data_IF_398095286735
#
_entry.id   IF_398095286735
#
_cell.length_a   1.000
_cell.length_b   1.000
_cell.length_c   1.000
_cell.angle_alpha   90.00
_cell.angle_beta   90.00
_cell.angle_gamma   90.00
#
_symmetry.space_group_name_H-M   'P 1'
#
loop_
_entity.id
_entity.type
_entity.pdbx_description
1 polymer ?
#
# COMPACT_ATOMS: atom_id res chain seq x y z
N UNK A 1 -14.49 16.24 -0.52
CA UNK A 1 -14.63 15.50 -1.39
C UNK A 1 -13.41 16.13 -2.58
N UNK A 2 -13.16 14.99 -2.77
CA UNK A 2 -11.83 15.03 -4.20
C UNK A 2 -11.82 13.96 -5.14
N UNK A 3 -11.35 14.70 -6.02
CA UNK A 3 -11.06 13.52 -7.12
C UNK A 3 -10.11 13.39 -7.74
N UNK A 4 -9.21 12.37 -7.91
CA UNK A 4 -7.93 12.68 -8.84
C UNK A 4 -7.73 11.58 -9.40
N UNK A 5 -7.74 11.82 -10.43
CA UNK A 5 -7.86 11.39 -11.88
C UNK A 5 -6.16 10.66 -12.13
N UNK A 6 -6.09 9.26 -12.37
CA UNK A 6 -4.77 8.52 -12.44
C UNK A 6 -4.85 7.61 -14.10
N UNK A 7 -4.07 8.17 -14.80
CA UNK A 7 -3.41 7.38 -16.15
C UNK A 7 -2.62 6.54 -15.84
N UNK A 8 -2.57 5.32 -16.63
CA UNK A 8 -2.03 4.19 -16.74
C UNK A 8 -2.88 3.79 -17.82
N UNK A 9 -2.37 2.30 -17.62
CA UNK A 9 -2.88 1.22 -19.22
C UNK A 9 -4.31 1.05 -19.28
N UNK A 10 -5.10 1.13 -17.91
CA UNK A 10 -6.67 1.36 -17.97
C UNK A 10 -6.71 2.80 -16.66
N UNK A 11 -7.52 3.85 -17.62
CA UNK A 11 -7.59 5.16 -16.34
C UNK A 11 -8.48 4.73 -15.83
N UNK A 12 -8.66 5.40 -14.13
CA UNK A 12 -9.59 5.50 -13.46
C UNK A 12 -9.48 6.84 -12.79
N UNK A 13 -10.27 6.91 -11.91
CA UNK A 13 -10.96 7.96 -10.86
C UNK A 13 -10.19 7.34 -9.32
N UNK A 14 -10.04 8.23 -8.69
CA UNK A 14 -9.64 8.26 -6.92
C UNK A 14 -10.45 8.94 -6.28
N UNK A 15 -12.01 8.73 -5.96
CA UNK A 15 -12.57 9.44 -4.74
C UNK A 15 -12.23 9.46 -3.20
N UNK A 16 -11.93 10.30 -2.85
CA UNK A 16 -11.51 10.88 -1.60
C UNK A 16 -12.52 11.38 -0.93
N UNK A 17 -13.26 11.50 -0.10
CA UNK A 17 -14.49 12.03 1.33
C UNK A 17 -15.32 11.10 2.26
N UNK A 18 -15.46 11.98 2.81
CA UNK A 18 -16.50 11.41 4.09
C UNK A 18 -17.88 11.08 3.02
N UNK A 19 -18.49 9.63 3.76
CA UNK A 19 -19.95 9.32 3.28
C UNK A 19 -19.96 8.79 2.60
N UNK A 20 -18.63 8.43 1.41
CA UNK A 20 -19.19 7.75 0.24
C UNK A 20 -19.31 6.53 0.03
N UNK A 21 -19.54 5.63 0.99
CA UNK A 21 -19.85 4.72 0.74
C UNK A 21 -21.60 4.76 0.55
N UNK A 22 -22.17 5.32 1.52
CA UNK A 22 -24.09 5.82 0.79
C UNK A 22 -24.02 5.76 -0.77
N UNK A 23 -23.47 6.53 -1.61
CA UNK A 23 -23.33 6.63 -2.85
C UNK A 23 -22.41 5.84 -3.71
N UNK A 24 -21.72 4.80 -2.98
CA UNK A 24 -20.71 4.27 -4.26
C UNK A 24 -21.54 3.21 -5.33
N UNK A 25 -22.33 2.61 -4.75
CA UNK A 25 -23.36 1.73 -5.78
C UNK A 25 -23.63 3.15 -6.92
N UNK A 26 -24.39 3.80 -7.13
CA UNK A 26 -24.21 4.83 -8.08
C UNK A 26 -22.92 5.42 -8.84
N UNK A 27 -21.96 5.58 -7.84
CA UNK A 27 -20.69 5.70 -8.69
C UNK A 27 -19.75 4.90 -9.47
N UNK A 28 -19.89 3.70 -9.07
CA UNK A 28 -19.93 2.01 -9.33
C UNK A 28 -20.45 1.92 -10.63
N UNK A 29 -21.96 2.36 -10.56
CA UNK A 29 -22.40 1.66 -11.91
C UNK A 29 -22.03 3.13 -12.89
N UNK A 30 -22.00 3.74 -12.58
CA UNK A 30 -21.09 5.04 -13.81
C UNK A 30 -19.66 4.77 -14.13
N UNK A 31 -18.97 4.21 -13.11
CA UNK A 31 -17.84 4.20 -13.95
C UNK A 31 -17.44 2.63 -14.47
N UNK A 32 -18.63 1.47 -14.43
CA UNK A 32 -18.25 0.14 -14.85
C UNK A 32 -20.12 0.00 -15.70
N UNK A 33 -20.61 0.92 -16.56
CA UNK A 33 -21.48 0.79 -17.39
C UNK A 33 -21.69 -1.04 -17.74
N UNK A 34 -22.72 -1.21 -17.59
CA UNK A 34 -23.58 -2.27 -18.33
C UNK A 34 -22.96 -3.62 -17.26
N UNK A 35 -22.65 -2.96 -15.99
CA UNK A 35 -22.31 -4.31 -15.32
C UNK A 35 -23.33 -4.89 -14.32
N UNK A 36 -24.15 -6.00 -14.33
CA UNK A 36 -25.30 -6.94 -13.85
C UNK A 36 -25.15 -7.21 -12.22
N UNK A 37 -24.06 -7.61 -12.23
CA UNK A 37 -23.52 -8.01 -11.14
C UNK A 37 -22.42 -7.57 -10.17
N UNK A 38 -22.66 -7.18 -8.68
CA UNK A 38 -21.87 -6.67 -7.73
C UNK A 38 -20.76 -7.98 -7.23
N UNK A 39 -19.74 -8.03 -6.77
CA UNK A 39 -19.45 -9.18 -6.00
C UNK A 39 -18.52 -7.99 -5.00
N UNK A 40 -19.35 -7.93 -3.85
CA UNK A 40 -18.28 -7.71 -2.65
C UNK A 40 -17.97 -8.98 -1.88
N UNK A 41 -16.31 -8.19 -1.56
CA UNK A 41 -15.35 -9.51 -1.21
C UNK A 41 -14.93 -8.81 0.37
N UNK A 42 -14.53 -9.50 1.35
CA UNK A 42 -14.20 -8.48 2.12
C UNK A 42 -13.33 -9.29 3.09
N UNK A 43 -12.95 -8.93 4.59
CA UNK A 43 -12.69 -9.66 5.82
C UNK A 43 -13.74 -9.38 7.15
N UNK A 44 -13.31 -10.75 8.10
CA UNK A 44 -13.98 -11.01 9.03
C UNK A 44 -14.06 -9.52 9.72
N UNK A 45 -13.27 -8.40 9.82
CA UNK A 45 -12.98 -7.08 10.36
C UNK A 45 -14.28 -6.25 9.87
N UNK A 46 -13.91 -6.20 8.84
CA UNK A 46 -14.48 -5.16 7.66
C UNK A 46 -15.82 -5.42 7.09
N UNK A 47 -16.01 -6.41 7.22
CA UNK A 47 -17.71 -7.14 6.64
C UNK A 47 -18.63 -7.04 7.76
N UNK A 48 -18.59 -7.05 8.94
CA UNK A 48 -19.86 -6.59 9.53
C UNK A 48 -19.92 -4.80 10.20
N UNK A 49 -18.64 -3.93 9.84
CA UNK A 49 -18.51 -2.59 9.83
C UNK A 49 -19.58 -1.95 8.64
N UNK A 50 -19.08 -2.48 7.17
CA UNK A 50 -19.37 -1.56 6.41
C UNK A 50 -19.77 -2.53 5.04
N UNK A 51 -20.21 -3.86 5.30
CA UNK A 51 -20.92 -4.80 3.79
C UNK A 51 -21.97 -4.20 3.74
N UNK A 52 -23.14 -4.39 4.85
CA UNK A 52 -24.24 -3.76 4.50
C UNK A 52 -24.51 -2.79 3.95
N UNK A 53 -23.64 -1.36 4.62
CA UNK A 53 -24.00 -0.13 3.37
C UNK A 53 -23.47 -0.21 2.25
N UNK A 54 -22.35 -1.32 1.91
CA UNK A 54 -21.85 -0.81 0.55
C UNK A 54 -22.99 -1.75 -0.44
N UNK A 55 -23.59 -2.77 0.33
CA UNK A 55 -24.50 -3.71 -0.26
C UNK A 55 -25.80 -3.35 -1.13
N UNK A 56 -26.25 -2.42 0.27
CA UNK A 56 -27.66 -1.58 0.14
C UNK A 56 -27.41 -0.47 -0.81
N UNK A 57 -26.27 0.24 -0.98
CA UNK A 57 -26.05 1.18 -2.50
C UNK A 57 -25.63 0.58 -3.26
N UNK A 58 -25.22 -0.45 -3.28
CA UNK A 58 -25.13 -1.30 -4.73
C UNK A 58 -26.27 -2.20 -5.31
N UNK A 59 -27.11 -2.64 -4.53
CA UNK A 59 -28.51 -2.87 -4.74
C UNK A 59 -29.44 -2.13 -5.38
N UNK A 60 -29.48 -0.76 -4.17
CA UNK A 60 -30.22 0.74 -4.97
C UNK A 60 -29.79 1.39 -6.07
N UNK A 61 -28.68 0.90 -6.55
CA UNK A 61 -28.34 1.43 -7.71
C UNK A 61 -28.17 0.18 -9.14
N UNK A 62 -29.37 -0.80 -8.89
CA UNK A 62 -29.68 -1.70 -9.54
C UNK A 62 -28.98 -3.30 -9.83
N UNK A 63 -27.76 -3.02 -9.34
CA UNK A 63 -27.01 -4.51 -9.14
C UNK A 63 -27.49 -5.46 -8.31
N UNK A 64 -27.58 -6.41 -9.40
CA UNK A 64 -27.71 -7.83 -8.08
C UNK A 64 -25.75 -8.05 -7.40
N UNK A 65 -26.13 -8.35 -6.13
CA UNK A 65 -24.95 -7.97 -5.25
C UNK A 65 -25.07 -9.52 -4.59
N UNK A 66 -24.26 -10.14 -4.71
CA UNK A 66 -23.06 -11.69 -4.47
C UNK A 66 -22.14 -11.04 -3.42
N UNK A 67 -21.91 -11.27 -1.62
CA UNK A 67 -20.76 -10.91 -1.32
C UNK A 67 -20.44 -12.09 -0.36
N UNK A 68 -18.88 -12.16 -0.30
CA UNK A 68 -18.53 -13.45 0.69
C UNK A 68 -17.18 -12.49 1.32
N UNK A 69 -16.23 -13.62 2.37
CA UNK A 69 -15.49 -12.76 3.08
C UNK A 69 -14.21 -14.02 3.39
N UNK A 70 -12.91 -13.88 3.57
CA UNK A 70 -12.13 -14.46 4.40
C UNK A 70 -11.72 -14.28 6.10
N UNK A 71 -10.46 -14.79 6.62
CA UNK A 71 -10.14 -14.15 7.43
C UNK A 71 -9.24 -13.08 7.83
N UNK A 72 -9.11 -11.60 8.45
CA UNK A 72 -8.27 -10.83 8.52
C UNK A 72 -7.14 -11.34 8.72
N UNK A 73 -6.04 -10.20 8.22
CA UNK A 73 -4.53 -10.47 8.59
C UNK A 73 -4.42 -11.07 7.34
N UNK A 74 -2.52 -10.53 7.39
CA UNK A 74 -1.88 -10.80 6.63
C UNK A 74 -1.74 -12.62 6.01
N UNK A 75 -1.86 -13.64 7.54
CA UNK A 75 -1.71 -14.71 6.97
C UNK A 75 -2.68 -15.57 5.96
N UNK A 76 -3.79 -14.80 6.01
CA UNK A 76 -4.94 -14.96 4.84
C UNK A 76 -4.46 -14.38 3.33
N UNK A 77 -3.45 -14.08 3.01
CA UNK A 77 -2.94 -13.25 1.82
C UNK A 77 -2.26 -14.98 0.85
N UNK A 78 -2.85 -15.92 0.87
CA UNK A 78 -2.70 -17.17 -0.16
C UNK A 78 -3.18 -17.72 -0.81
N UNK A 79 -2.71 -18.60 -1.93
CA UNK A 79 -2.84 -19.06 -2.77
C UNK A 79 -3.97 -20.18 -2.85
N UNK A 80 -4.47 -20.65 -1.70
CA UNK A 80 -5.60 -21.25 -0.96
C UNK A 80 -6.79 -20.43 -1.34
N UNK A 81 -6.81 -19.00 -0.38
CA UNK A 81 -7.96 -18.54 -0.49
C UNK A 81 -8.13 -17.59 -1.53
N UNK A 82 -7.22 -16.95 -2.63
CA UNK A 82 -6.88 -16.83 -3.80
C UNK A 82 -7.78 -17.45 -4.85
N UNK A 83 -7.85 -19.00 -4.41
CA UNK A 83 -8.26 -20.00 -4.95
C UNK A 83 -10.00 -19.89 -4.94
N UNK A 84 -10.14 -20.18 -3.46
CA UNK A 84 -11.30 -19.84 -2.97
C UNK A 84 -11.97 -18.22 -3.48
N UNK A 85 -11.63 -17.41 -3.90
CA UNK A 85 -12.46 -16.38 -4.41
C UNK A 85 -12.89 -16.79 -5.93
N UNK A 86 -12.06 -17.15 -6.65
CA UNK A 86 -12.13 -17.79 -8.02
C UNK A 86 -13.24 -19.09 -7.99
N UNK A 87 -13.15 -19.63 -7.01
CA UNK A 87 -14.31 -20.93 -6.85
C UNK A 87 -15.80 -19.92 -6.80
N UNK A 88 -15.44 -18.92 -6.07
CA UNK A 88 -16.96 -18.03 -5.28
C UNK A 88 -17.44 -17.70 -6.53
N UNK A 89 -16.80 -17.01 -7.52
CA UNK A 89 -16.90 -16.29 -8.57
C UNK A 89 -17.36 -17.24 -9.95
N UNK A 90 -16.93 -18.50 -10.02
CA UNK A 90 -17.24 -19.54 -10.34
C UNK A 90 -18.74 -20.39 -10.38
N UNK A 91 -18.94 -20.39 -9.13
CA UNK A 91 -20.39 -21.30 -8.59
C UNK A 91 -21.03 -20.02 -8.82
N UNK A 92 -21.23 -18.50 -9.02
CA UNK A 92 -21.98 -17.76 -8.77
C UNK A 92 -22.23 -16.83 -10.13
N UNK A 93 -21.54 -17.44 -11.21
CA UNK A 93 -21.59 -17.32 -12.80
C UNK A 93 -21.18 -15.64 -13.15
N UNK A 94 -20.08 -15.37 -12.52
CA UNK A 94 -19.97 -13.98 -12.81
C UNK A 94 -19.17 -13.94 -13.87
N UNK A 95 -19.71 -12.62 -14.93
CA UNK A 95 -19.29 -12.68 -16.11
C UNK A 95 -18.04 -11.87 -16.27
N UNK A 96 -17.78 -11.62 -17.13
CA UNK A 96 -16.72 -10.64 -17.61
C UNK A 96 -17.13 -9.26 -17.35
N UNK A 97 -18.30 -8.96 -18.03
CA UNK A 97 -19.04 -7.59 -17.90
C UNK A 97 -19.57 -7.19 -16.37
N UNK A 98 -19.32 -7.94 -15.54
CA UNK A 98 -19.93 -7.72 -13.58
C UNK A 98 -18.68 -6.69 -13.31
N UNK A 99 -18.76 -6.57 -11.93
CA UNK A 99 -17.79 -5.83 -11.16
C UNK A 99 -17.45 -6.56 -10.46
N UNK A 100 -16.35 -6.37 -9.70
CA UNK A 100 -15.59 -7.29 -8.14
C UNK A 100 -15.16 -5.75 -7.51
N UNK A 101 -15.85 -6.02 -5.94
CA UNK A 101 -15.50 -4.78 -5.11
C UNK A 101 -14.30 -5.23 -4.35
N UNK A 102 -13.55 -5.15 -4.02
CA UNK A 102 -12.59 -5.45 -3.09
C UNK A 102 -12.79 -4.12 -2.04
N UNK A 103 -13.56 -4.66 -0.69
CA UNK A 103 -13.98 -4.34 0.46
C UNK A 103 -13.19 -3.88 1.55
N UNK A 104 -11.80 -3.17 1.57
CA UNK A 104 -11.02 -3.79 2.89
C UNK A 104 -9.86 -3.02 2.73
N UNK A 105 -8.73 -3.70 3.71
CA UNK A 105 -7.68 -3.05 3.47
C UNK A 105 -6.39 -3.73 2.73
N UNK A 106 -5.22 -3.51 2.69
CA UNK A 106 -4.76 -3.61 1.67
C UNK A 106 -4.07 -5.63 1.11
N UNK A 107 -4.35 -6.26 1.79
CA UNK A 107 -4.66 -7.62 2.08
C UNK A 107 -6.03 -8.15 1.19
N UNK A 108 -7.02 -7.58 1.22
CA UNK A 108 -8.24 -7.83 0.36
C UNK A 108 -8.14 -7.34 -1.00
N UNK A 109 -7.35 -5.71 -1.43
CA UNK A 109 -7.26 -5.31 -2.02
C UNK A 109 -6.24 -5.95 -3.41
N UNK A 110 -5.16 -6.80 -2.74
CA UNK A 110 -4.11 -7.53 -3.64
C UNK A 110 -4.94 -8.68 -3.64
N UNK A 111 -5.56 -9.70 -2.51
CA UNK A 111 -6.26 -11.28 -3.27
C UNK A 111 -7.44 -11.22 -3.80
N UNK A 112 -8.00 -10.00 -4.25
CA UNK A 112 -9.40 -9.56 -4.81
C UNK A 112 -8.78 -8.79 -6.10
N UNK A 113 -8.16 -8.47 -5.73
CA UNK A 113 -7.71 -7.36 -7.18
C UNK A 113 -6.80 -8.70 -8.08
N UNK A 114 -6.14 -9.84 -7.65
CA UNK A 114 -5.28 -10.91 -8.32
C UNK A 114 -6.24 -11.52 -8.80
N UNK A 115 -7.32 -11.73 -8.06
CA UNK A 115 -8.49 -12.58 -8.48
C UNK A 115 -9.10 -12.46 -9.64
N UNK A 116 -9.27 -10.72 -9.61
CA UNK A 116 -9.98 -10.31 -10.59
C UNK A 116 -9.46 -9.84 -12.09
N UNK A 117 -7.91 -9.96 -11.71
CA UNK A 117 -6.65 -10.08 -12.80
C UNK A 117 -6.98 -11.18 -13.20
N UNK A 118 -7.10 -12.78 -13.08
CA UNK A 118 -7.03 -13.86 -13.79
C UNK A 118 -8.29 -14.20 -14.24
N UNK A 119 -9.38 -13.53 -13.22
CA UNK A 119 -10.60 -14.44 -13.67
C UNK A 119 -11.22 -14.02 -15.14
N UNK A 120 -11.54 -15.24 -15.90
CA UNK A 120 -11.98 -14.79 -17.49
C UNK A 120 -11.17 -13.63 -18.27
N UNK A 121 -9.80 -13.99 -17.63
CA UNK A 121 -8.40 -13.34 -18.48
C UNK A 121 -8.66 -11.97 -18.22
N UNK A 122 -9.66 -11.25 -17.02
CA UNK A 122 -10.01 -9.84 -16.42
C UNK A 122 -10.98 -9.24 -16.44
N UNK A 123 -11.65 -8.68 -15.03
CA UNK A 123 -12.93 -8.83 -14.72
C UNK A 123 -12.81 -7.57 -14.12
N UNK A 124 -13.73 -6.34 -14.06
CA UNK A 124 -13.62 -4.94 -13.85
C UNK A 124 -13.17 -4.97 -11.97
N UNK A 125 -12.70 -4.12 -12.07
CA UNK A 125 -12.02 -4.07 -10.18
C UNK A 125 -12.78 -2.94 -9.68
N UNK A 126 -13.00 -2.57 -8.56
CA UNK A 126 -13.37 -1.48 -7.72
C UNK A 126 -12.70 -1.64 -6.57
N UNK A 127 -11.68 -0.60 -6.14
CA UNK A 127 -10.89 -0.85 -4.72
C UNK A 127 -11.57 0.32 -4.17
N UNK A 128 -12.27 -0.37 -2.58
CA UNK A 128 -12.96 0.34 -1.16
C UNK A 128 -12.12 0.40 0.04
N UNK A 129 -10.94 1.16 0.02
CA UNK A 129 -9.67 1.06 0.96
C UNK A 129 -10.33 1.35 2.27
N UNK A 130 -10.02 0.36 2.84
CA UNK A 130 -10.80 0.92 4.56
C UNK A 130 -9.71 0.95 6.01
N UNK A 131 -8.45 1.29 5.41
CA UNK A 131 -7.11 1.36 6.13
C UNK A 131 -6.47 2.26 5.40
N UNK A 132 -5.57 3.09 6.25
CA UNK A 132 -4.80 4.18 6.29
C UNK A 132 -3.83 3.75 5.01
N UNK A 133 -2.80 3.06 5.37
CA UNK A 133 -2.34 2.41 4.25
C UNK A 133 -2.84 2.12 3.09
N UNK A 134 -4.08 1.75 2.97
CA UNK A 134 -4.69 1.52 1.55
C UNK A 134 -5.01 2.59 0.97
N UNK A 135 -5.55 3.55 1.67
CA UNK A 135 -6.44 4.59 1.27
C UNK A 135 -5.17 5.29 0.29
N UNK A 136 -4.08 5.42 1.12
CA UNK A 136 -2.47 6.27 0.65
C UNK A 136 -1.85 5.50 -0.53
N UNK A 137 -1.67 4.51 -0.67
CA UNK A 137 -0.87 3.45 -1.48
C UNK A 137 -1.58 2.61 -1.69
N UNK A 138 -1.72 1.10 -1.38
CA UNK A 138 -2.19 -0.10 -2.21
C UNK A 138 -3.30 0.00 -3.12
N UNK A 139 -4.43 0.67 -2.79
CA UNK A 139 -5.65 0.95 -3.84
C UNK A 139 -4.96 1.29 -5.28
N UNK A 140 -3.62 2.08 -5.15
CA UNK A 140 -3.52 2.94 -6.81
C UNK A 140 -2.10 2.47 -7.13
N UNK A 141 -2.27 1.87 -8.44
CA UNK A 141 -1.34 1.73 -8.91
C UNK A 141 -0.72 0.07 -9.58
N UNK A 142 -2.05 -0.39 -9.46
CA UNK A 142 -3.01 -1.78 -10.07
C UNK A 142 -1.60 -3.26 -9.59
N UNK A 143 -1.00 -3.11 -8.22
CA UNK A 143 0.22 -3.95 -7.75
C UNK A 143 -1.26 -5.36 -7.06
N UNK A 144 -1.25 -6.13 -7.44
CA UNK A 144 -2.23 -7.08 -6.92
C UNK A 144 -1.57 -8.49 -6.86
N UNK A 145 -1.61 -9.12 -5.32
CA UNK A 145 -0.52 -10.15 -5.64
C UNK A 145 -0.96 -11.05 -4.41
N UNK A 146 -0.80 -12.32 -3.97
CA UNK A 146 -0.40 -13.01 -2.92
C UNK A 146 0.60 -13.88 -2.46
N UNK A 147 0.76 -14.09 -1.20
CA UNK A 147 2.16 -14.44 -0.32
C UNK A 147 2.49 -16.50 -0.99
N UNK A 148 3.65 -16.64 -1.15
CA UNK A 148 3.75 -18.00 -0.99
C UNK A 148 4.66 -18.18 0.10
N UNK A 149 5.00 -19.28 0.68
CA UNK A 149 6.16 -19.73 1.60
C UNK A 149 7.16 -19.29 1.55
N UNK A 150 7.90 -19.00 0.23
CA UNK A 150 9.08 -18.04 -0.15
C UNK A 150 9.21 -17.09 0.24
N UNK A 151 8.14 -16.28 0.03
CA UNK A 151 8.04 -14.85 0.28
C UNK A 151 6.41 -13.93 -0.36
N UNK A 152 6.59 -12.66 0.38
CA UNK A 152 4.90 -12.10 0.14
C UNK A 152 5.28 -11.55 -1.18
N UNK A 153 3.95 -11.65 -2.00
CA UNK A 153 3.55 -10.81 -2.93
C UNK A 153 4.69 -11.32 -4.53
N UNK A 154 4.93 -12.81 -4.11
CA UNK A 154 5.37 -13.07 -5.34
C UNK A 154 5.08 -13.81 -6.51
N UNK A 155 3.82 -13.94 -6.08
CA UNK A 155 2.73 -14.04 -7.59
C UNK A 155 2.12 -13.03 -7.87
N UNK A 156 1.30 -12.21 -8.96
CA UNK A 156 0.80 -10.88 -8.80
C UNK A 156 0.70 -10.82 -10.24
N UNK A 157 -0.24 -9.96 -10.18
CA UNK A 157 -0.10 -9.18 -11.79
C UNK A 157 -0.45 -7.70 -11.38
N UNK A 158 -0.30 -6.84 -12.50
CA UNK A 158 -0.89 -5.36 -12.85
C UNK A 158 -2.33 -5.48 -13.21
N UNK A 159 -2.98 -5.34 -12.16
CA UNK A 159 -4.44 -5.13 -12.48
C UNK A 159 -4.62 -3.33 -11.96
N UNK A 160 -5.21 -2.23 -12.98
CA UNK A 160 -5.51 -1.14 -12.69
C UNK A 160 -7.23 -1.39 -12.25
N UNK A 161 -7.42 -0.76 -11.14
CA UNK A 161 -8.98 -0.67 -10.99
C UNK A 161 -9.94 0.18 -12.31
N UNK A 162 -11.08 -0.09 -12.15
CA UNK A 162 -11.98 1.12 -12.49
C UNK A 162 -12.38 2.16 -11.85
N UNK A 163 -12.14 2.54 -10.40
CA UNK A 163 -12.78 3.50 -9.28
C UNK A 163 -12.23 2.94 -8.12
N UNK A 164 -11.47 4.34 -7.28
CA UNK A 164 -11.17 3.99 -6.13
C UNK A 164 -11.97 4.79 -5.20
N UNK A 165 -12.70 4.12 -4.11
CA UNK A 165 -13.73 4.78 -3.28
C UNK A 165 -12.48 5.16 -2.05
N UNK A 166 -11.99 6.07 -1.33
CA UNK A 166 -11.64 6.64 -0.16
C UNK A 166 -12.66 7.37 0.84
N UNK A 167 -13.37 6.37 1.56
CA UNK A 167 -14.34 6.74 2.37
C UNK A 167 -13.72 7.28 3.46
N UNK A 168 -13.37 8.69 4.45
CA UNK A 168 -12.68 8.52 5.33
C UNK A 168 -13.28 8.73 6.23
N UNK A 169 -14.34 8.48 6.43
CA UNK A 169 -15.43 7.36 7.72
C UNK A 169 -14.72 6.41 8.24
N UNK A 170 -14.48 5.75 7.15
CA UNK A 170 -14.04 4.75 7.28
C UNK A 170 -12.44 4.03 8.22
N UNK A 171 -11.87 5.66 8.20
CA UNK A 171 -10.74 5.45 9.11
C UNK A 171 -11.00 5.72 10.62
N UNK A 172 -11.89 6.14 10.72
CA UNK A 172 -12.05 6.42 12.39
C UNK A 172 -12.64 5.62 12.94
N UNK A 173 -12.91 4.25 12.48
CA UNK A 173 -12.97 2.84 12.94
C UNK A 173 -12.05 1.85 13.10
N UNK A 174 -10.39 2.66 12.91
CA UNK A 174 -9.15 2.09 12.42
C UNK A 174 -9.10 1.68 14.26
N UNK A 175 -8.28 0.27 14.53
CA UNK A 175 -7.57 0.14 15.64
C UNK A 175 -6.68 1.67 15.93
N UNK A 176 -5.80 1.98 16.75
CA UNK A 176 -4.71 2.69 17.30
C UNK A 176 -3.60 2.33 16.30
N UNK A 177 -3.33 0.80 16.41
CA UNK A 177 -2.23 0.12 15.89
C UNK A 177 -1.91 0.62 14.19
N UNK A 178 -2.91 0.15 13.82
CA UNK A 178 -3.56 -0.07 12.17
C UNK A 178 -3.59 1.75 12.04
N UNK A 179 -3.80 2.46 12.46
CA UNK A 179 -3.55 3.98 12.05
C UNK A 179 -2.59 4.48 11.73
N UNK A 180 -1.18 4.19 13.00
CA UNK A 180 -0.16 4.63 13.27
C UNK A 180 0.74 3.43 12.44
N UNK A 181 0.70 2.59 11.87
CA UNK A 181 0.90 1.71 10.82
C UNK A 181 1.01 2.48 9.07
N UNK A 182 -0.56 2.76 9.30
CA UNK A 182 -0.34 3.51 7.82
C UNK A 182 -0.27 4.98 7.86
N UNK A 183 0.50 5.57 9.11
CA UNK A 183 1.34 7.04 9.17
C UNK A 183 2.60 7.25 8.52
N UNK A 184 3.43 5.48 8.89
CA UNK A 184 5.04 5.39 8.49
C UNK A 184 4.73 5.94 6.70
N UNK A 185 3.60 4.92 5.38
CA UNK A 185 3.20 5.52 4.26
C UNK A 185 3.42 7.16 4.29
N UNK A 186 2.63 7.56 5.03
CA UNK A 186 2.38 8.98 4.64
C UNK A 186 3.72 9.77 4.81
N UNK A 187 4.59 9.61 5.56
CA UNK A 187 5.68 10.37 6.13
C UNK A 187 6.70 9.60 5.01
N UNK A 188 6.71 8.96 4.33
CA UNK A 188 7.51 8.61 3.22
C UNK A 188 7.08 9.57 2.42
N UNK A 189 5.90 9.46 1.90
CA UNK A 189 4.96 10.31 1.02
C UNK A 189 5.83 11.92 1.30
N UNK A 190 6.07 11.93 2.56
CA UNK A 190 6.49 13.68 3.15
C UNK A 190 7.76 13.43 2.40
N UNK A 191 8.70 12.88 2.86
CA UNK A 191 9.91 13.04 2.66
C UNK A 191 10.51 13.10 1.07
N UNK A 192 9.64 11.76 -0.16
CA UNK A 192 9.76 11.76 -1.35
C UNK A 192 8.47 13.60 -1.60
N UNK A 193 8.05 13.59 -1.53
CA UNK A 193 7.04 15.18 -2.20
C UNK A 193 8.29 16.53 -1.39
N UNK A 194 8.65 16.95 -0.10
CA UNK A 194 9.34 17.46 0.26
C UNK A 194 9.24 18.27 1.12
N UNK A 195 9.25 19.46 1.79
CA UNK A 195 9.41 20.85 2.97
C UNK A 195 8.20 21.20 3.45
N UNK A 196 7.72 21.37 2.23
CA UNK A 196 6.08 21.67 1.95
C UNK A 196 5.22 20.68 2.61
N UNK A 197 4.83 19.72 2.17
CA UNK A 197 4.40 18.60 2.75
C UNK A 197 4.88 18.03 4.13
N UNK A 198 6.21 17.75 4.41
CA UNK A 198 6.29 17.21 5.07
C UNK A 198 6.18 18.28 6.71
N UNK A 199 6.30 19.64 6.62
CA UNK A 199 6.01 20.38 7.64
C UNK A 199 4.44 20.14 8.09
N UNK A 200 3.68 20.57 6.95
CA UNK A 200 2.24 19.28 7.60
C UNK A 200 2.44 18.72 7.77
N UNK A 201 3.18 17.25 7.91
CA UNK A 201 2.90 16.33 8.31
C UNK A 201 3.12 16.69 9.99
N UNK A 202 4.06 17.26 9.72
CA UNK A 202 4.93 17.01 11.28
C UNK A 202 4.05 18.02 12.36
N UNK A 203 2.86 18.71 11.89
CA UNK A 203 2.04 19.52 12.39
C UNK A 203 0.75 18.58 12.87
N UNK A 204 0.27 18.12 11.63
CA UNK A 204 -1.02 17.05 11.93
C UNK A 204 -0.83 15.60 12.33
N UNK A 205 0.02 14.79 11.93
CA UNK A 205 0.28 13.63 12.29
C UNK A 205 0.77 13.33 13.99
N UNK A 206 0.26 12.37 14.69
CA UNK A 206 -0.86 11.33 14.17
C UNK A 206 -2.49 11.77 14.67
N UNK A 207 -2.32 12.70 15.04
CA UNK A 207 -3.95 13.38 15.89
C UNK A 207 -4.85 13.75 14.38
N UNK A 208 -4.21 14.34 12.96
CA UNK A 208 -5.06 14.23 11.66
C UNK A 208 -5.41 14.12 10.64
N UNK A 209 -5.44 13.62 10.06
CA UNK A 209 -5.08 13.15 8.33
C UNK A 209 -6.12 13.48 7.61
N UNK A 210 -5.74 15.39 7.61
CA UNK A 210 -7.17 15.66 6.22
C UNK A 210 -7.17 15.47 5.16
N UNK A 211 -8.47 15.18 4.68
CA UNK A 211 -8.35 14.63 3.23
C UNK A 211 -7.65 14.94 2.10
N UNK A 212 -6.77 16.35 2.43
CA UNK A 212 -6.13 17.10 1.33
C UNK A 212 -4.48 16.22 1.54
N UNK A 213 -4.11 15.34 2.66
CA UNK A 213 -2.99 15.19 2.64
C UNK A 213 -3.13 13.20 2.39
N UNK A 214 -4.57 12.39 2.07
CA UNK A 214 -4.33 11.88 1.84
C UNK A 214 -4.37 12.28 0.20
N UNK A 215 -4.99 13.04 -0.25
CA UNK A 215 -5.36 13.54 -2.07
C UNK A 215 -3.52 13.74 -2.46
N UNK A 216 -2.56 14.51 -1.37
CA UNK A 216 -1.37 14.44 -1.99
C UNK A 216 -1.14 13.13 -2.32
N UNK A 217 -0.78 12.32 -0.96
CA UNK A 217 -0.18 11.02 -1.08
C UNK A 217 -0.70 10.44 -2.66
N UNK A 218 -1.79 10.17 -3.02
CA UNK A 218 -2.56 9.51 -4.11
C UNK A 218 -1.85 10.54 -5.29
N UNK A 219 -1.51 11.52 -5.07
CA UNK A 219 -1.21 12.65 -6.63
C UNK A 219 0.35 12.12 -6.88
N UNK A 220 0.85 11.93 -5.49
CA UNK A 220 2.58 11.55 -5.66
C UNK A 220 2.66 10.56 -6.31
N UNK A 221 1.93 9.35 -5.77
CA UNK A 221 1.91 8.13 -5.98
C UNK A 221 1.35 7.88 -7.78
N UNK A 222 0.33 8.61 -8.40
CA UNK A 222 -0.23 8.98 -9.76
C UNK A 222 0.76 9.32 -10.28
N UNK A 223 1.58 9.83 -10.17
CA UNK A 223 2.56 11.25 -10.58
C UNK A 223 3.52 9.73 -11.22
N UNK A 224 3.82 9.42 -10.22
CA UNK A 224 5.26 7.94 -10.15
C UNK A 224 4.63 7.00 -11.62
N UNK A 225 3.28 6.72 -10.77
CA UNK A 225 2.89 5.16 -11.64
C UNK A 225 2.41 5.80 -12.92
N UNK A 226 2.30 6.73 -13.32
CA UNK A 226 2.24 7.58 -14.52
C UNK A 226 3.25 8.01 -15.29
N UNK A 227 4.61 7.77 -14.82
CA UNK A 227 5.70 7.82 -15.55
C UNK A 227 6.31 6.31 -15.19
N UNK A 228 6.31 5.57 -14.57
CA UNK A 228 6.22 3.85 -14.87
C UNK A 228 5.58 3.01 -14.06
N UNK A 229 4.48 2.77 -14.81
CA UNK A 229 3.20 1.80 -13.89
C UNK A 229 3.93 0.61 -13.46
N UNK A 230 4.93 -0.18 -14.38
CA UNK A 230 5.55 -1.45 -14.29
C UNK A 230 6.46 -1.82 -13.40
N UNK A 231 7.07 -0.74 -12.48
CA UNK A 231 7.70 -1.00 -11.76
C UNK A 231 9.23 -1.06 -11.97
N UNK A 232 9.90 -0.82 -13.39
CA UNK A 232 11.17 -0.74 -13.99
C UNK A 232 12.45 -0.03 -13.59
N UNK A 233 11.90 1.24 -13.28
CA UNK A 233 12.84 2.47 -13.08
C UNK A 233 12.25 3.55 -11.70
N UNK A 234 11.58 4.49 -12.11
CA UNK A 234 11.44 5.76 -11.77
C UNK A 234 10.19 5.24 -9.92
N UNK A 235 9.28 4.06 -10.58
CA UNK A 235 8.28 3.85 -9.19
C UNK A 235 9.18 3.07 -8.14
N UNK A 236 10.61 2.71 -8.56
CA UNK A 236 11.10 2.03 -6.96
C UNK A 236 11.42 3.31 -6.22
N UNK A 237 11.26 4.11 -6.27
CA UNK A 237 11.10 5.67 -5.72
C UNK A 237 10.72 5.73 -4.10
N UNK A 238 9.29 4.38 -4.72
CA UNK A 238 7.87 4.31 -3.11
C UNK A 238 8.86 3.31 -2.65
N UNK A 239 10.17 2.87 -2.51
CA UNK A 239 10.61 1.29 -1.86
C UNK A 239 11.55 2.35 -1.06
N UNK A 240 11.59 3.48 -0.75
CA UNK A 240 12.38 3.90 0.30
C UNK A 240 11.99 3.62 1.81
N UNK A 241 12.95 3.61 2.30
CA UNK A 241 13.01 2.83 3.61
C UNK A 241 12.75 1.07 3.49
N UNK A 242 11.82 0.52 2.37
CA UNK A 242 11.43 -0.92 2.15
C UNK A 242 12.35 -2.00 2.27
N UNK A 243 13.93 -1.89 1.49
CA UNK A 243 14.82 -3.27 1.91
C UNK A 243 15.45 -3.53 3.02
N UNK A 244 15.18 -2.37 3.72
CA UNK A 244 15.13 -2.86 5.30
C UNK A 244 14.11 -3.15 5.88
N UNK A 245 12.99 -2.59 5.79
CA UNK A 245 11.98 -3.29 6.27
C UNK A 245 11.72 -4.58 5.79
N UNK A 246 11.21 -5.03 4.62
CA UNK A 246 11.51 -6.20 3.79
C UNK A 246 12.51 -7.39 5.39
N UNK A 247 13.79 -6.64 4.77
CA UNK A 247 14.15 -8.12 5.31
C UNK A 247 14.16 -8.04 7.15
N UNK A 248 13.50 -7.20 7.63
CA UNK A 248 13.03 -7.27 9.14
C UNK A 248 11.36 -7.91 8.91
N UNK A 249 10.65 -7.73 7.82
CA UNK A 249 9.51 -8.15 7.85
C UNK A 249 9.79 -9.97 8.12
N UNK A 250 10.99 -10.37 7.15
CA UNK A 250 10.65 -11.96 7.02
C UNK A 250 11.84 -11.96 8.30
N UNK A 251 12.76 -11.60 8.70
CA UNK A 251 13.65 -12.18 9.79
C UNK A 251 12.56 -12.10 11.66
N UNK A 252 11.38 -11.43 11.42
CA UNK A 252 10.25 -11.03 12.46
C UNK A 252 9.48 -12.97 12.08
N UNK A 253 9.38 -13.39 10.96
CA UNK A 253 8.41 -14.30 10.47
C UNK A 253 7.10 -13.56 10.24
N UNK A 254 7.33 -12.13 9.79
CA UNK A 254 6.27 -11.50 9.46
C UNK A 254 5.40 -10.95 10.83
N UNK A 255 5.43 -11.56 12.06
CA UNK A 255 5.09 -10.89 13.03
C UNK A 255 5.44 -9.21 13.22
N UNK A 256 5.73 -8.74 12.34
CA UNK A 256 6.40 -6.98 12.98
C UNK A 256 5.54 -6.37 11.56
N UNK A 257 4.77 -5.60 11.94
CA UNK A 257 3.60 -5.00 10.99
C UNK A 257 4.19 -4.32 10.10
N UNK A 258 3.90 -4.44 8.57
CA UNK A 258 4.52 -3.40 7.34
C UNK A 258 5.08 -2.16 7.78
N UNK A 259 4.11 -1.09 8.35
CA UNK A 259 4.23 0.11 8.46
C UNK A 259 5.19 0.56 9.96
N UNK A 260 5.33 -0.32 10.75
CA UNK A 260 6.12 -0.17 11.56
C UNK A 260 8.11 -0.53 11.01
N UNK A 261 7.85 -1.52 10.25
CA UNK A 261 9.35 -2.19 9.80
C UNK A 261 9.43 -0.99 8.64
N UNK A 262 8.88 -0.41 7.89
CA UNK A 262 9.13 0.65 6.98
C UNK A 262 9.44 2.00 7.41
N UNK A 263 8.88 2.21 8.56
CA UNK A 263 9.82 3.21 9.51
C UNK A 263 11.13 3.69 9.90
N UNK A 264 10.83 2.09 10.27
CA UNK A 264 12.38 1.67 10.71
C UNK A 264 13.21 1.51 10.01
N UNK A 265 13.08 1.38 8.52
CA UNK A 265 13.59 1.24 7.24
C UNK A 265 13.63 3.08 6.93
N UNK A 266 13.23 3.44 6.62
CA UNK A 266 13.05 5.14 7.05
C UNK A 266 14.24 5.68 7.78
N UNK A 267 14.23 5.38 9.36
CA UNK A 267 14.92 5.69 9.81
C UNK A 267 16.25 5.58 9.78
N UNK A 268 16.73 4.07 9.68
CA UNK A 268 17.98 3.97 8.98
C UNK A 268 18.17 4.40 7.86
N UNK A 269 17.94 4.66 6.83
CA UNK A 269 18.05 5.21 5.81
C UNK A 269 18.59 6.41 6.02
N UNK A 270 17.86 7.47 6.42
CA UNK A 270 18.07 8.62 6.65
C UNK A 270 19.77 9.29 7.39
N UNK A 271 19.12 8.10 9.00
CA UNK A 271 20.74 7.85 9.37
C UNK A 271 22.34 7.64 8.28
N UNK A 272 21.71 6.71 7.99
CA UNK A 272 23.15 6.46 7.12
C UNK A 272 23.61 7.53 5.65
N UNK A 273 21.99 8.02 5.55
CA UNK A 273 22.97 9.04 4.23
C UNK A 273 22.92 10.14 4.70
N UNK A 274 22.74 10.40 6.31
CA UNK A 274 23.75 11.84 7.07
C UNK A 274 24.46 11.51 6.84
N UNK A 275 25.07 9.95 8.04
CA UNK A 275 26.69 9.64 8.12
C UNK A 275 27.41 9.85 6.75
N UNK A 276 26.72 9.90 5.86
CA UNK A 276 27.70 9.89 4.41
C UNK A 276 27.34 11.16 3.94
N UNK A 277 26.85 12.00 4.51
CA UNK A 277 26.75 13.43 3.92
C UNK A 277 25.95 13.57 2.33
N UNK A 278 24.91 12.54 2.68
CA UNK A 278 24.15 12.98 1.86
C UNK A 278 23.28 13.54 2.00
N UNK A 279 22.74 13.51 2.69
CA UNK A 279 21.92 14.91 3.67
C UNK A 279 22.35 15.28 4.82
N UNK A 280 21.56 16.46 5.22
CA UNK A 280 22.03 16.88 6.57
C UNK A 280 21.08 16.21 7.89
N UNK A 281 22.42 16.74 9.16
CA UNK A 281 21.44 15.50 10.27
C UNK A 281 20.22 16.51 10.62
N UNK A 282 20.25 17.26 10.60
CA UNK A 282 18.75 18.01 10.94
C UNK A 282 17.39 17.35 9.71
N UNK A 283 17.85 16.94 8.79
CA UNK A 283 16.76 16.05 8.49
C UNK A 283 16.51 14.64 8.30
N UNK A 284 17.47 14.24 8.80
CA UNK A 284 17.09 13.09 9.41
C UNK A 284 16.83 12.81 10.20
N UNK A 285 17.12 13.95 11.83
CA UNK A 285 16.27 13.97 13.07
C UNK A 285 14.99 14.33 13.11
N UNK A 286 14.60 14.91 11.99
CA UNK A 286 13.22 15.56 11.71
C UNK A 286 11.88 14.39 11.11
N UNK A 287 13.07 13.41 10.35
CA UNK A 287 12.00 12.54 9.63
C UNK A 287 11.83 11.47 11.33
N UNK A 288 12.84 11.13 11.72
CA UNK A 288 13.00 10.18 13.26
C UNK A 288 12.10 10.98 14.22
N UNK A 289 11.88 12.09 14.22
CA UNK A 289 11.43 12.58 15.13
C UNK A 289 9.64 12.76 15.10
N UNK A 290 9.62 12.84 13.77
CA UNK A 290 8.03 12.98 13.13
C UNK A 290 6.99 11.28 13.65
N UNK A 291 8.11 10.60 13.11
CA UNK A 291 8.10 8.49 13.34
C UNK A 291 8.05 8.24 14.75
N UNK A 292 8.67 8.77 15.27
CA UNK A 292 8.26 8.53 17.33
C UNK A 292 6.73 9.79 17.67
N UNK A 293 7.17 11.02 17.06
CA UNK A 293 5.23 11.24 17.57
C UNK A 293 4.47 10.93 16.37
N UNK A 294 4.60 9.57 15.76
CA UNK A 294 3.29 8.60 15.33
C UNK A 294 3.35 7.18 16.47
N UNK A 295 4.25 7.29 17.28
CA UNK A 295 4.49 6.46 18.13
C UNK A 295 4.64 5.03 17.48
N UNK A 296 5.47 5.23 16.33
CA UNK A 296 6.47 4.11 15.61
C UNK A 296 7.76 3.84 16.03
N UNK A 297 8.02 2.40 16.01
CA UNK A 297 9.55 1.96 16.20
C UNK A 297 10.82 2.94 15.22
N UNK A 298 11.87 3.21 15.70
CA UNK A 298 12.78 3.90 15.08
C UNK A 298 13.83 3.13 14.55
N UNK A 299 14.32 1.60 15.59
CA UNK A 299 15.36 0.98 15.71
C UNK A 299 15.22 -0.48 14.98
N UNK A 300 16.24 -1.04 14.21
CA UNK A 300 16.40 -1.86 13.88
C UNK A 300 16.66 -3.22 14.43
N UNK A 301 15.89 -4.20 15.22
CA UNK A 301 15.93 -4.94 16.12
C UNK A 301 16.78 -6.12 15.51
N UNK A 302 17.60 -6.38 14.16
CA UNK A 302 18.48 -7.04 14.25
C UNK A 302 20.09 -6.41 13.80
N UNK A 303 20.66 -7.28 13.59
CA UNK A 303 21.98 -6.75 13.20
C UNK A 303 21.88 -6.62 11.66
N UNK A 304 22.87 -5.52 11.37
CA UNK A 304 22.94 -5.26 9.62
C UNK A 304 23.45 -6.61 8.91
N UNK A 305 24.13 -7.70 9.40
CA UNK A 305 24.93 -8.54 8.71
C UNK A 305 23.26 -9.71 8.20
N UNK A 306 22.27 -9.78 9.43
CA UNK A 306 21.59 -10.75 9.23
C UNK A 306 20.57 -10.08 8.54
N UNK A 307 20.08 -8.57 8.56
CA UNK A 307 19.41 -7.21 7.94
C UNK A 307 19.69 -7.44 6.27
N UNK A 308 21.66 -7.65 6.01
CA UNK A 308 21.74 -7.48 4.57
C UNK A 308 21.69 -9.33 4.05
N UNK A 309 21.81 -9.85 4.92
CA UNK A 309 21.50 -11.23 4.32
C UNK A 309 20.29 -11.70 4.28
N UNK A 310 19.40 -11.27 4.60
CA UNK A 310 17.84 -11.15 4.52
C UNK A 310 17.69 -10.80 3.51
N UNK A 311 17.50 -9.41 2.80
CA UNK A 311 17.17 -8.63 1.58
C UNK A 311 18.24 -8.89 0.90
N UNK A 312 19.41 -9.52 0.76
CA UNK A 312 19.82 -10.33 -0.30
C UNK A 312 19.27 -11.67 -0.90
N UNK A 313 18.75 -12.38 0.28
CA UNK A 313 18.80 -13.63 -0.13
C UNK A 313 16.81 -13.55 -1.27
N UNK A 314 16.54 -12.40 -0.94
CA UNK A 314 14.83 -12.13 -2.44
C UNK A 314 15.76 -12.06 -3.36
N UNK A 315 17.03 -11.04 -3.69
CA UNK A 315 17.34 -10.53 -4.39
C UNK A 315 18.71 -11.23 -5.63
N UNK A 316 19.18 -13.04 -4.90
CA UNK A 316 19.89 -13.46 -5.70
C UNK A 316 20.09 -13.46 -7.03
N UNK A 317 19.17 -13.41 -7.79
CA UNK A 317 18.73 -13.19 -9.04
C UNK A 317 19.79 -12.19 -9.74
N UNK A 318 19.76 -10.96 -8.86
CA UNK A 318 20.09 -9.49 -9.59
C UNK A 318 21.55 -9.33 -9.62
N UNK A 319 22.62 -9.80 -9.58
CA UNK A 319 24.05 -9.53 -9.79
C UNK A 319 24.54 -9.16 -8.07
N UNK A 320 25.82 -8.20 -8.53
CA UNK A 320 26.43 -8.05 -7.79
C UNK A 320 26.17 -6.57 -6.87
N UNK A 321 25.19 -6.12 -7.29
CA UNK A 321 24.89 -4.77 -6.85
C UNK A 321 23.22 -4.37 -5.96
N UNK A 322 23.05 -4.00 -5.36
CA UNK A 322 21.69 -3.39 -4.89
C UNK A 322 20.88 -2.31 -5.14
N UNK A 323 19.94 -2.27 -5.89
CA UNK A 323 19.20 -0.87 -5.29
C UNK A 323 18.50 -0.23 -4.37
N UNK A 324 18.99 0.66 -3.56
CA UNK A 324 18.66 1.31 -2.47
C UNK A 324 18.10 2.94 -2.49
N UNK A 325 16.96 3.08 -2.19
CA UNK A 325 16.77 4.47 -2.03
C UNK A 325 17.06 5.61 -1.42
N UNK A 326 17.95 6.47 -1.44
CA UNK A 326 18.85 7.34 -1.11
C UNK A 326 17.75 8.63 -0.88
N UNK A 327 18.20 9.44 0.68
CA UNK A 327 17.74 10.44 1.15
C UNK A 327 18.88 11.84 0.82
N UNK A 328 18.39 12.76 -0.14
CA UNK A 328 19.43 13.86 -0.47
C UNK A 328 18.96 15.24 0.22
N UNK A 329 17.96 14.72 0.59
CA UNK A 329 17.20 16.03 1.66
C UNK A 329 15.51 15.82 1.24
N UNK A 330 14.73 16.41 2.28
CA UNK A 330 12.99 16.61 2.04
C UNK A 330 13.09 16.87 0.43
N UNK A 331 11.96 16.31 -0.29
CA UNK A 331 11.99 16.10 -1.27
C UNK A 331 13.13 15.54 -2.31
N UNK A 332 14.14 15.65 -2.23
CA UNK A 332 15.32 14.97 -2.88
C UNK A 332 15.81 13.97 -2.67
N UNK A 333 15.40 12.54 -3.31
CA UNK A 333 15.56 10.98 -2.66
C UNK A 333 16.03 10.50 -4.45
N UNK A 334 17.00 9.41 -4.43
CA UNK A 334 17.08 8.50 -5.86
C UNK A 334 17.42 7.19 -5.65
N UNK A 335 17.28 6.77 -6.29
CA UNK A 335 17.71 5.43 -6.63
C UNK A 335 19.13 5.16 -7.21
N UNK A 336 20.10 4.63 -5.99
CA UNK A 336 21.49 4.58 -5.95
C UNK A 336 21.15 2.88 -5.93
N UNK A 337 22.34 2.52 -7.04
CA UNK A 337 23.20 1.16 -6.77
C UNK A 337 24.06 0.89 -6.28
N UNK A 338 24.39 0.14 -5.22
CA UNK A 338 25.25 -0.30 -4.13
C UNK A 338 25.68 -1.12 -4.78
N UNK A 339 27.49 -1.61 -4.08
CA UNK A 339 27.83 -3.19 -4.13
C UNK A 339 26.70 -3.54 -2.90
N UNK A 340 26.34 -5.27 -3.38
CA UNK A 340 25.59 -5.88 -2.24
C UNK A 340 26.21 -5.93 -1.01
N UNK A 341 27.76 -6.29 -1.03
CA UNK A 341 29.01 -6.38 0.10
C UNK A 341 28.32 -5.12 0.76
N UNK A 342 28.64 -3.69 0.38
CA UNK A 342 28.02 -2.72 0.93
C UNK A 342 27.19 -2.47 2.08
N UNK A 343 25.98 -3.21 1.66
CA UNK A 343 24.82 -3.13 2.36
C UNK A 343 24.88 -2.76 3.67
N UNK A 344 25.44 -3.91 4.45
CA UNK A 344 25.55 -3.91 5.95
C UNK A 344 26.42 -3.09 6.93
N UNK A 345 27.39 -2.23 5.79
CA UNK A 345 27.87 -1.10 6.42
C UNK A 345 26.65 0.21 5.70
N UNK A 346 26.57 0.52 5.69
CA UNK A 346 24.70 1.37 5.90
C UNK A 346 24.01 0.94 6.33
N UNK A 347 23.25 -0.30 6.80
CA UNK A 347 22.64 -0.56 7.63
C UNK A 347 23.75 -0.19 9.39
N UNK A 348 24.78 -0.53 9.27
CA UNK A 348 25.31 -0.35 10.47
C UNK A 348 25.19 1.44 11.04
N UNK A 349 25.56 2.55 9.60
CA UNK A 349 26.08 3.91 9.82
C UNK A 349 24.55 3.66 10.14
N UNK A 350 23.00 3.58 10.05
CA UNK A 350 21.62 3.57 9.89
C UNK A 350 21.18 3.28 11.37
N UNK A 351 22.45 2.65 11.98
CA UNK A 351 21.49 2.61 13.98
C UNK A 351 21.79 1.17 14.00
N UNK A 352 21.88 0.20 12.96
CA UNK A 352 21.44 -1.38 13.01
C UNK A 352 22.65 -1.86 13.87
N UNK A 353 22.32 -2.67 14.58
CA UNK A 353 23.78 -3.45 15.58
C UNK A 353 25.17 -4.11 14.89
#
# INVERSE_FOLDING_TARGET
MKTIHVTASREYDVVIGAGLLNECGQRIAAAVPGAEKAVVYTDTTVFPLYAKRVTDSLKAAGFTVLQDYFLAGEHSKTFRNWERILRFFTENRVSRSDVVVALGGGVVGDMVGFAAACYQRGVRLVQIPTTLLAAVDSSVGGKTAVDLPAGKNLIGAFWQPSLVICDTDTLQTLPDAVRRDGCAEIIKYGVLDGTALFSRLENSLPDEIPEDILARCVEIKRDIVAADEFDTGARHLLNLGHTAAHAAELLSDYSLSHGSAVAMGLCSMARACAARGLCTEEDAARIEALIKKCGLPTELPYTAEALANAALSDKKRAGSTLPVITVEGLGRCTVRKIAASDYAGWLRQGGAK
#
